data_IF_992248902007
#
_entry.id   IF_992248902007
#
_cell.length_a   1.000
_cell.length_b   1.000
_cell.length_c   1.000
_cell.angle_alpha   90.00
_cell.angle_beta   90.00
_cell.angle_gamma   90.00
#
_symmetry.space_group_name_H-M   'P 1'
#
loop_
_entity.id
_entity.type
_entity.pdbx_description
1 polymer ?
#
# COMPACT_ATOMS: atom_id res chain seq x y z
N UNK A 1 -22.59 -29.02 -22.09
CA UNK A 1 -23.16 -27.91 -21.56
C UNK A 1 -23.14 -27.86 -20.15
N UNK A 2 -22.71 -26.59 -19.41
CA UNK A 2 -22.71 -26.43 -17.93
C UNK A 2 -24.27 -26.58 -17.58
N UNK A 3 -24.83 -27.34 -16.76
CA UNK A 3 -26.39 -26.93 -16.24
C UNK A 3 -26.44 -25.85 -15.33
N UNK A 4 -26.77 -24.94 -15.61
CA UNK A 4 -27.31 -23.66 -14.63
C UNK A 4 -28.87 -23.96 -13.92
N UNK A 5 -28.76 -24.49 -12.83
CA UNK A 5 -29.62 -25.19 -12.18
C UNK A 5 -30.38 -24.29 -11.16
N UNK A 6 -29.48 -23.10 -10.72
CA UNK A 6 -29.55 -22.47 -9.45
C UNK A 6 -31.06 -21.28 -10.27
N UNK A 7 -31.30 -20.60 -9.16
CA UNK A 7 -32.42 -19.48 -9.62
C UNK A 7 -31.07 -18.51 -9.53
N UNK A 8 -31.43 -17.71 -10.41
CA UNK A 8 -30.79 -16.33 -11.21
C UNK A 8 -30.73 -15.55 -10.55
N UNK A 9 -30.82 -14.21 -10.13
CA UNK A 9 -30.78 -12.94 -9.67
C UNK A 9 -31.90 -12.48 -10.22
N UNK A 10 -32.84 -12.70 -9.58
CA UNK A 10 -34.46 -12.13 -9.46
C UNK A 10 -34.28 -10.57 -9.01
N UNK A 11 -35.59 -10.33 -9.72
CA UNK A 11 -36.31 -8.62 -9.25
C UNK A 11 -36.20 -8.62 -8.27
N UNK A 12 -35.74 -7.66 -7.46
CA UNK A 12 -35.99 -7.71 -5.50
C UNK A 12 -34.91 -8.25 -4.96
N UNK A 13 -33.92 -8.94 -5.19
CA UNK A 13 -32.68 -9.60 -4.78
C UNK A 13 -32.21 -7.88 -4.00
N UNK A 14 -31.47 -7.95 -3.57
CA UNK A 14 -30.53 -6.84 -2.77
C UNK A 14 -29.31 -7.97 -2.18
N UNK A 15 -28.04 -7.40 -2.18
CA UNK A 15 -27.15 -7.83 -1.36
C UNK A 15 -26.06 -6.95 -0.83
N UNK A 16 -26.19 -6.97 0.95
CA UNK A 16 -25.54 -6.08 1.80
C UNK A 16 -24.26 -6.61 1.77
N UNK A 17 -23.57 -5.39 1.32
CA UNK A 17 -22.03 -6.14 1.48
C UNK A 17 -21.53 -5.23 2.29
N UNK A 18 -21.37 -5.49 3.68
CA UNK A 18 -20.34 -4.41 4.98
C UNK A 18 -18.96 -4.37 4.66
N UNK A 19 -18.95 -3.08 4.56
CA UNK A 19 -17.28 -2.50 4.37
C UNK A 19 -17.05 -1.88 5.99
N UNK A 20 -16.18 -2.55 6.43
CA UNK A 20 -15.82 -2.34 7.93
C UNK A 20 -15.06 -1.07 7.85
N UNK A 21 -15.14 -0.18 8.86
CA UNK A 21 -14.30 0.82 8.86
C UNK A 21 -12.76 0.68 9.33
N UNK A 22 -11.57 0.61 7.94
CA UNK A 22 -10.16 0.81 7.99
C UNK A 22 -9.69 0.70 9.63
N UNK A 23 -8.28 0.53 10.08
CA UNK A 23 -7.68 0.65 11.03
C UNK A 23 -6.86 1.97 11.18
N UNK A 24 -6.80 2.62 10.13
CA UNK A 24 -6.07 4.05 9.48
C UNK A 24 -4.71 3.69 10.18
N UNK A 25 -4.11 2.96 10.15
CA UNK A 25 -3.18 2.76 10.99
C UNK A 25 -2.07 1.94 8.99
N UNK A 26 -0.80 2.93 9.17
CA UNK A 26 0.30 2.15 8.37
C UNK A 26 1.21 1.09 8.89
N UNK A 27 1.68 0.26 7.48
CA UNK A 27 2.47 -0.92 8.22
C UNK A 27 3.46 -1.14 6.80
N UNK A 28 4.47 -1.41 7.30
CA UNK A 28 5.43 -1.73 6.77
C UNK A 28 5.27 -2.57 4.82
N UNK A 29 5.54 -2.28 3.36
CA UNK A 29 5.46 -1.97 2.62
C UNK A 29 5.59 -3.96 2.62
N UNK A 30 4.50 -4.58 1.81
CA UNK A 30 4.43 -5.90 1.88
C UNK A 30 3.60 -6.23 0.33
N UNK A 31 4.02 -6.76 -0.91
CA UNK A 31 3.89 -6.96 -1.55
C UNK A 31 2.81 -8.26 -2.00
N UNK A 32 2.81 -9.00 -0.98
CA UNK A 32 2.29 -9.91 -1.00
C UNK A 32 1.33 -10.24 -0.09
N UNK A 33 0.75 -8.93 0.78
CA UNK A 33 -0.63 -8.64 1.19
C UNK A 33 -1.36 -8.08 0.21
N UNK A 34 -2.53 -8.28 0.77
CA UNK A 34 -4.18 -8.08 0.07
C UNK A 34 -4.97 -6.62 0.81
N UNK A 35 -4.24 -6.19 1.63
CA UNK A 35 -4.77 -5.43 2.80
C UNK A 35 -4.75 -4.23 2.59
N UNK A 36 -3.94 -3.67 1.51
CA UNK A 36 -3.53 -2.34 1.28
C UNK A 36 -1.61 -2.14 1.60
N UNK A 37 -1.55 -2.96 2.19
CA UNK A 37 0.18 -2.67 2.41
C UNK A 37 1.24 -2.70 1.06
N UNK A 38 0.24 -3.64 0.55
CA UNK A 38 1.20 -3.36 -0.87
C UNK A 38 1.52 -2.48 -1.75
N UNK A 39 0.77 -1.36 -1.31
CA UNK A 39 0.58 0.35 -2.27
C UNK A 39 1.74 1.21 -1.47
N UNK A 40 2.64 1.21 -2.09
CA UNK A 40 3.50 2.25 -1.43
C UNK A 40 2.65 3.65 -0.85
N UNK A 41 2.62 4.20 0.43
CA UNK A 41 1.86 4.91 1.01
C UNK A 41 2.59 6.17 1.09
N UNK A 42 4.19 6.08 1.90
CA UNK A 42 4.82 7.10 2.32
C UNK A 42 6.14 6.79 2.95
N UNK A 43 6.60 7.56 3.29
CA UNK A 43 7.94 7.27 4.00
C UNK A 43 8.49 7.74 5.14
N UNK A 44 8.75 6.53 6.30
CA UNK A 44 8.92 6.64 7.64
C UNK A 44 10.23 7.18 7.98
N UNK A 45 10.69 8.52 8.87
CA UNK A 45 11.29 9.47 9.26
C UNK A 45 12.52 8.46 9.94
N UNK A 46 12.03 7.42 10.90
CA UNK A 46 12.71 7.16 11.65
C UNK A 46 12.58 6.06 11.96
N UNK A 47 12.97 4.64 12.53
CA UNK A 47 12.36 3.51 13.15
C UNK A 47 11.71 3.38 13.88
N UNK A 48 10.35 3.55 14.18
CA UNK A 48 9.28 3.10 15.05
C UNK A 48 9.01 1.79 15.25
N UNK A 49 8.95 1.32 16.50
CA UNK A 49 8.77 -0.02 17.05
C UNK A 49 8.26 -1.10 16.52
N UNK A 50 8.37 -2.00 16.96
CA UNK A 50 8.24 -3.46 15.99
C UNK A 50 7.22 -4.25 16.69
N UNK A 51 6.96 -4.06 17.76
CA UNK A 51 6.07 -4.93 18.58
C UNK A 51 4.94 -3.91 19.01
N UNK A 52 3.78 -4.22 18.32
CA UNK A 52 2.41 -3.67 18.22
C UNK A 52 2.08 -2.45 17.57
N UNK A 53 0.99 -1.78 18.03
CA UNK A 53 1.01 -0.48 17.09
C UNK A 53 1.76 0.97 17.89
N UNK A 54 2.74 1.58 17.52
CA UNK A 54 3.26 2.95 18.00
C UNK A 54 2.66 4.18 17.61
N UNK A 55 2.95 5.42 18.20
CA UNK A 55 2.40 6.39 16.87
C UNK A 55 4.10 6.78 16.04
N UNK A 56 3.75 7.12 15.16
CA UNK A 56 5.09 7.50 14.25
C UNK A 56 5.18 9.02 13.19
N UNK A 57 5.88 8.94 13.15
CA UNK A 57 6.20 10.24 11.33
C UNK A 57 6.01 9.85 10.48
N UNK A 58 5.33 9.93 9.46
CA UNK A 58 5.53 9.42 7.88
C UNK A 58 5.65 10.68 6.84
N UNK A 59 6.34 10.88 7.08
CA UNK A 59 6.72 11.87 4.93
C UNK A 59 5.33 11.17 3.70
N UNK A 60 4.53 11.78 3.88
CA UNK A 60 3.34 11.14 2.81
C UNK A 60 3.16 12.45 1.86
N UNK A 61 3.88 13.18 1.72
CA UNK A 61 3.16 13.76 0.20
C UNK A 61 4.05 14.98 -0.07
N UNK A 62 4.36 15.36 -1.02
CA UNK A 62 5.34 16.80 -0.80
C UNK A 62 6.95 16.90 -0.50
N UNK A 63 7.53 16.03 -1.09
CA UNK A 63 8.93 15.54 -0.60
C UNK A 63 9.69 15.21 -2.01
N UNK A 64 11.07 15.55 -1.53
CA UNK A 64 12.04 15.26 -2.41
C UNK A 64 12.87 14.30 -1.56
N UNK A 65 13.27 13.00 -2.13
CA UNK A 65 14.20 11.63 -1.49
C UNK A 65 15.08 11.85 -2.26
N UNK A 66 15.94 11.38 -1.46
CA UNK A 66 17.24 10.02 -2.30
C UNK A 66 17.29 8.67 -2.04
N UNK A 67 16.92 7.93 -3.12
CA UNK A 67 16.44 6.60 -3.05
C UNK A 67 17.68 5.68 -2.42
N UNK A 68 18.69 6.30 -3.09
CA UNK A 68 19.89 5.13 -2.21
C UNK A 68 19.78 5.14 -0.28
N UNK A 69 19.39 6.41 0.05
CA UNK A 69 19.37 5.70 1.78
C UNK A 69 17.95 5.45 2.08
N UNK A 70 16.97 4.82 1.25
CA UNK A 70 15.34 4.06 1.69
C UNK A 70 16.28 2.72 1.77
N UNK A 71 15.45 2.15 3.08
CA UNK A 71 15.49 0.65 4.00
C UNK A 71 14.88 0.09 3.13
N UNK A 72 14.53 -0.84 2.44
CA UNK A 72 13.55 -1.70 1.31
C UNK A 72 13.82 -2.95 2.53
N UNK A 73 12.40 -3.64 2.51
CA UNK A 73 12.39 -5.05 3.01
C UNK A 73 12.75 -6.06 2.01
N UNK A 74 12.81 -7.17 3.04
CA UNK A 74 14.23 -8.22 2.27
C UNK A 74 13.41 -8.46 1.32
N UNK A 75 13.85 -8.67 0.02
CA UNK A 75 13.88 -9.47 -0.71
C UNK A 75 12.99 -8.71 -2.09
N UNK A 76 13.45 -7.22 -1.75
CA UNK A 76 12.65 -6.54 -3.13
C UNK A 76 13.69 -6.39 -4.39
N UNK A 77 13.15 -6.54 -5.46
CA UNK A 77 13.59 -6.81 -6.98
C UNK A 77 13.66 -4.86 -7.19
N UNK A 78 14.77 -5.41 -7.94
CA UNK A 78 15.29 -3.28 -8.52
C UNK A 78 13.34 -3.16 -9.11
N UNK A 79 12.76 -3.99 -10.03
CA UNK A 79 11.28 -3.55 -10.55
C UNK A 79 10.36 -2.93 -9.68
N UNK A 80 10.65 -3.83 -8.68
CA UNK A 80 9.78 -3.62 -7.66
C UNK A 80 9.87 -2.54 -6.62
N UNK A 81 11.11 -2.12 -6.58
CA UNK A 81 11.43 -0.64 -5.57
C UNK A 81 11.02 0.06 -6.71
N UNK A 82 11.14 0.33 -7.94
CA UNK A 82 11.09 0.83 -8.98
C UNK A 82 9.38 1.37 -8.84
N UNK A 83 8.80 0.06 -9.06
CA UNK A 83 7.35 0.00 -8.68
C UNK A 83 6.45 0.93 -7.80
N UNK A 84 7.35 0.97 -6.64
CA UNK A 84 6.89 1.62 -5.37
C UNK A 84 7.20 2.90 -5.48
N UNK A 85 8.14 3.70 -5.78
CA UNK A 85 9.15 4.72 -6.11
C UNK A 85 8.11 5.47 -7.38
N UNK A 86 7.04 4.68 -7.84
CA UNK A 86 5.89 5.47 -8.50
C UNK A 86 5.14 5.59 -8.34
N UNK A 87 4.65 5.00 -7.18
CA UNK A 87 3.40 4.71 -6.63
C UNK A 87 3.68 6.42 -5.56
N UNK A 88 4.98 6.37 -5.14
CA UNK A 88 5.20 6.90 -4.06
C UNK A 88 5.34 8.37 -4.87
N UNK A 89 5.47 8.56 -6.13
CA UNK A 89 5.67 10.15 -6.92
C UNK A 89 4.19 10.53 -7.37
N UNK A 90 3.20 9.86 -6.88
CA UNK A 90 1.71 10.04 -7.79
C UNK A 90 1.21 11.04 -6.21
N UNK A 91 2.27 10.91 -5.20
CA UNK A 91 1.49 11.53 -3.64
C UNK A 91 2.85 12.54 -3.70
N UNK A 92 3.37 13.43 -5.18
CA UNK A 92 4.35 14.01 -4.99
C UNK A 92 5.62 13.76 -4.03
N UNK A 93 5.91 12.53 -3.55
CA UNK A 93 7.15 12.36 -3.25
C UNK A 93 7.61 11.88 -4.02
N UNK A 94 8.88 12.55 -4.57
CA UNK A 94 9.96 12.41 -5.95
C UNK A 94 11.02 12.41 -5.79
N UNK A 95 12.41 11.46 -6.64
CA UNK A 95 13.27 11.09 -6.15
C UNK A 95 14.17 12.19 -6.71
N UNK A 96 15.27 12.32 -5.87
CA UNK A 96 16.77 13.65 -6.52
C UNK A 96 16.87 13.21 -7.87
N UNK A 97 16.81 14.32 -8.66
CA UNK A 97 17.63 13.87 -9.80
C UNK A 97 19.22 14.81 -9.31
N UNK A 98 20.10 14.35 -9.42
CA UNK A 98 21.52 14.20 -9.38
C UNK A 98 21.54 14.86 -11.08
N UNK A 99 21.77 15.67 -11.15
CA UNK A 99 22.21 16.89 -12.62
C UNK A 99 24.01 16.34 -12.92
#
# INVERSE_FOLDING_TARGET
MVNDTGADFIVGDSFTIAVAAGSNKVVALDLTAVNGAQDAYGIMIAAYGDTGDVQGVAIVRDAQIEATYLTWPSGFTTDQKNAALAQLATQHIVQRYDA
#
